data_IF_568552144416
#
_entry.id   IF_568552144416
#
_cell.length_a   1.000
_cell.length_b   1.000
_cell.length_c   1.000
_cell.angle_alpha   90.00
_cell.angle_beta   90.00
_cell.angle_gamma   90.00
#
_symmetry.space_group_name_H-M   'P 1'
#
loop_
_entity.id
_entity.type
_entity.pdbx_description
1 polymer ?
#
# COMPACT_ATOMS: atom_id res chain seq x y z
N UNK A 1 -5.12 -2.36 -33.69
CA UNK A 1 -3.40 -1.75 -32.93
C UNK A 1 -3.70 -2.13 -31.80
N UNK A 2 -2.40 -3.17 -31.28
CA UNK A 2 -1.69 -3.31 -30.96
C UNK A 2 -1.99 -2.34 -29.42
N UNK A 3 -2.23 -2.09 -27.77
CA UNK A 3 -2.25 -1.39 -26.66
C UNK A 3 -0.83 -1.54 -26.42
N UNK A 4 -0.63 -0.17 -26.19
CA UNK A 4 0.88 0.03 -25.54
C UNK A 4 1.08 0.09 -24.36
N UNK A 5 0.00 1.20 -24.07
CA UNK A 5 -0.53 0.89 -21.87
C UNK A 5 -0.86 -0.75 -21.42
N UNK A 6 -0.14 -1.02 -21.05
CA UNK A 6 -0.74 -2.35 -19.86
C UNK A 6 -1.74 -2.28 -18.90
N UNK A 7 -2.24 -3.03 -18.59
CA UNK A 7 -3.48 -2.72 -17.80
C UNK A 7 -3.10 -3.83 -16.70
N UNK A 8 -3.22 -3.02 -15.04
CA UNK A 8 -2.98 -3.76 -14.34
C UNK A 8 -4.00 -3.87 -13.84
N UNK A 9 -5.16 -4.91 -12.76
CA UNK A 9 -6.12 -5.22 -12.27
C UNK A 9 -5.91 -5.52 -10.99
N UNK A 10 -6.82 -5.18 -10.19
CA UNK A 10 -6.72 -6.07 -8.78
C UNK A 10 -7.69 -7.29 -8.85
N UNK A 11 -6.85 -8.34 -8.30
CA UNK A 11 -8.09 -8.92 -7.88
C UNK A 11 -8.87 -9.41 -6.62
N UNK A 12 -9.62 -8.90 -6.10
CA UNK A 12 -10.45 -8.55 -5.03
C UNK A 12 -12.02 -9.14 -4.86
N UNK A 13 -13.18 -9.01 -4.16
CA UNK A 13 -14.09 -9.63 -3.66
C UNK A 13 -15.10 -9.48 -4.99
N UNK A 14 -15.13 -8.52 -5.38
CA UNK A 14 -15.67 -8.23 -7.13
C UNK A 14 -15.42 -8.95 -8.21
N UNK A 15 -13.90 -9.29 -7.93
CA UNK A 15 -13.43 -9.89 -9.64
C UNK A 15 -12.67 -11.26 -9.22
N UNK A 16 -12.75 -11.96 -8.01
CA UNK A 16 -12.35 -13.65 -7.48
C UNK A 16 -12.58 -14.89 -8.39
N UNK A 17 -14.13 -14.57 -8.54
CA UNK A 17 -14.75 -15.84 -9.15
C UNK A 17 -14.42 -16.02 -10.72
N UNK A 18 -14.24 -16.90 -10.81
CA UNK A 18 -13.44 -17.93 -12.35
C UNK A 18 -14.63 -16.95 -14.04
N UNK A 19 -15.96 -16.53 -13.57
CA UNK A 19 -16.67 -15.54 -14.53
C UNK A 19 -15.89 -14.58 -15.19
N UNK A 20 -16.02 -14.08 -14.24
CA UNK A 20 -15.71 -12.00 -14.12
C UNK A 20 -14.29 -11.97 -14.18
N UNK A 21 -13.42 -13.04 -13.90
CA UNK A 21 -11.72 -13.43 -14.34
C UNK A 21 -11.86 -13.17 -15.66
N UNK A 22 -12.25 -14.35 -16.31
CA UNK A 22 -12.48 -14.32 -17.59
C UNK A 22 -12.81 -13.62 -18.42
N UNK A 23 -14.18 -12.88 -17.95
CA UNK A 23 -13.81 -11.60 -18.75
C UNK A 23 -13.06 -10.63 -18.56
N UNK A 24 -12.43 -10.10 -17.36
CA UNK A 24 -11.76 -9.27 -17.32
C UNK A 24 -10.17 -9.11 -18.55
N UNK A 25 -9.82 -10.84 -18.42
CA UNK A 25 -8.94 -11.30 -19.16
C UNK A 25 -9.20 -11.04 -20.83
N UNK A 26 -10.13 -11.38 -20.98
CA UNK A 26 -10.83 -11.16 -22.62
C UNK A 26 -11.08 -9.79 -22.58
N UNK A 27 -11.33 -9.25 -21.82
CA UNK A 27 -11.50 -7.22 -22.14
C UNK A 27 -10.19 -6.88 -22.03
N UNK A 28 -9.31 -7.41 -21.77
CA UNK A 28 -7.62 -7.07 -21.79
C UNK A 28 -6.58 -6.73 -20.72
N UNK A 29 -7.05 -7.32 -19.82
CA UNK A 29 -6.17 -7.08 -18.44
C UNK A 29 -4.45 -8.07 -18.69
N UNK A 30 -3.74 -7.23 -19.01
CA UNK A 30 -2.05 -7.75 -18.74
C UNK A 30 -1.80 -8.76 -18.26
N UNK A 31 -2.15 -7.82 -16.65
CA UNK A 31 -1.30 -7.88 -15.22
C UNK A 31 -2.66 -8.57 -13.95
N UNK A 32 -2.27 -9.16 -13.42
CA UNK A 32 -3.71 -9.48 -12.17
C UNK A 32 -2.41 -9.31 -11.00
N UNK A 33 -3.10 -8.01 -10.29
CA UNK A 33 -3.02 -7.52 -9.19
C UNK A 33 -3.16 -8.19 -7.81
N UNK A 34 -2.32 -8.78 -6.80
CA UNK A 34 -2.71 -9.82 -5.48
C UNK A 34 -2.53 -8.83 -4.64
N UNK A 35 -3.34 -8.40 -3.80
CA UNK A 35 -2.97 -7.65 -2.58
C UNK A 35 -2.65 -8.63 -1.63
N UNK A 36 -1.09 -8.75 -0.40
CA UNK A 36 -1.22 -9.27 0.52
C UNK A 36 -1.83 -9.20 1.67
N UNK A 37 -2.39 -7.86 1.81
CA UNK A 37 -2.50 -6.73 2.82
C UNK A 37 -4.36 -7.35 3.79
N UNK A 38 -4.88 -8.35 3.08
CA UNK A 38 -6.09 -8.93 3.15
C UNK A 38 -6.11 -10.11 3.01
N UNK A 39 -7.25 -11.12 4.20
CA UNK A 39 -7.29 -12.42 4.03
C UNK A 39 -6.15 -13.45 4.25
N UNK A 40 -6.32 -14.27 4.34
CA UNK A 40 -5.16 -15.27 4.70
C UNK A 40 -4.35 -15.37 3.38
N UNK A 41 -2.92 -16.15 4.00
CA UNK A 41 -2.11 -16.87 2.90
C UNK A 41 -2.96 -17.57 2.24
N UNK A 42 -3.87 -18.71 2.29
CA UNK A 42 -4.30 -20.05 2.03
C UNK A 42 -5.65 -19.30 0.67
N UNK A 43 -6.17 -18.14 0.91
CA UNK A 43 -6.72 -17.55 0.17
C UNK A 43 -6.18 -16.64 -1.01
N UNK A 44 -5.08 -16.05 -1.06
CA UNK A 44 -4.18 -15.16 -1.75
C UNK A 44 -3.61 -16.68 -2.84
N UNK A 45 -2.94 -17.54 -2.23
CA UNK A 45 -2.25 -18.49 -2.93
C UNK A 45 -3.66 -18.96 -3.67
N UNK A 46 -5.07 -19.32 -3.63
CA UNK A 46 -6.14 -19.55 -4.42
C UNK A 46 -6.26 -19.14 -5.38
N UNK A 47 -6.30 -17.48 -5.08
CA UNK A 47 -6.41 -16.45 -6.12
C UNK A 47 -5.02 -16.64 -7.20
N UNK A 48 -3.91 -17.05 -6.23
CA UNK A 48 -2.79 -16.96 -7.49
C UNK A 48 -2.89 -18.20 -8.53
N UNK A 49 -3.37 -19.21 -8.01
CA UNK A 49 -3.92 -20.46 -8.81
C UNK A 49 -4.53 -20.22 -10.08
N UNK A 50 -6.06 -19.54 -9.27
CA UNK A 50 -7.37 -19.46 -10.07
C UNK A 50 -6.60 -18.11 -11.58
N UNK A 51 -5.87 -17.29 -11.39
CA UNK A 51 -5.04 -16.21 -12.51
C UNK A 51 -4.64 -17.42 -13.39
N UNK A 52 -3.67 -18.25 -12.52
CA UNK A 52 -2.72 -18.68 -13.53
C UNK A 52 -3.96 -20.06 -14.55
N UNK A 53 -4.70 -20.32 -13.69
CA UNK A 53 -5.80 -21.59 -14.27
C UNK A 53 -6.58 -20.96 -15.36
N UNK A 54 -6.80 -20.11 -15.18
CA UNK A 54 -8.14 -19.47 -15.81
C UNK A 54 -7.23 -18.56 -17.23
N UNK A 55 -6.05 -17.87 -16.91
CA UNK A 55 -4.94 -17.33 -17.84
C UNK A 55 -4.54 -18.44 -18.97
N UNK A 56 -4.32 -19.60 -18.56
CA UNK A 56 -4.19 -20.89 -19.47
C UNK A 56 -5.09 -21.78 -20.28
N UNK A 57 -6.18 -21.66 -19.39
CA UNK A 57 -7.62 -22.22 -20.17
C UNK A 57 -7.73 -21.27 -21.52
N UNK A 58 -7.65 -19.87 -21.63
CA UNK A 58 -7.54 -18.97 -22.57
C UNK A 58 -6.78 -19.03 -23.26
N UNK A 59 -5.31 -19.47 -22.75
CA UNK A 59 -4.42 -19.58 -24.11
C UNK A 59 -3.92 -18.19 -24.15
N UNK A 60 -4.19 -17.17 -22.97
CA UNK A 60 -3.55 -15.97 -22.80
C UNK A 60 -2.24 -15.94 -22.03
N UNK A 61 -1.46 -15.21 -22.01
CA UNK A 61 -0.42 -14.80 -20.63
C UNK A 61 -1.35 -13.86 -20.10
N UNK A 62 -1.23 -13.48 -18.99
CA UNK A 62 -1.49 -13.25 -17.81
C UNK A 62 -0.18 -12.55 -16.81
N UNK A 63 0.37 -11.33 -16.60
CA UNK A 63 1.29 -11.59 -15.98
C UNK A 63 0.73 -11.31 -13.97
N UNK A 64 1.37 -11.95 -12.94
CA UNK A 64 1.08 -11.89 -11.39
C UNK A 64 2.10 -10.97 -10.96
N UNK A 65 1.46 -10.12 -10.44
CA UNK A 65 1.97 -9.08 -9.20
C UNK A 65 1.50 -8.93 -7.95
N UNK A 66 2.66 -9.78 -7.23
CA UNK A 66 1.80 -9.79 -5.60
C UNK A 66 2.57 -8.34 -4.50
N UNK A 67 1.53 -8.12 -4.39
CA UNK A 67 1.43 -6.63 -3.98
C UNK A 67 1.81 -6.71 -1.77
N UNK A 68 3.11 -6.34 -1.81
CA UNK A 68 3.63 -7.12 -0.28
C UNK A 68 2.98 -5.72 0.45
N UNK A 69 2.54 -6.03 2.08
CA UNK A 69 1.50 -4.84 3.38
C UNK A 69 2.89 -4.42 3.02
N UNK A 70 3.97 -4.42 3.82
CA UNK A 70 4.50 -3.17 4.34
C UNK A 70 4.40 -3.19 5.52
N UNK A 71 5.06 -2.39 6.24
CA UNK A 71 4.81 -1.91 7.54
C UNK A 71 3.65 -1.16 7.86
N UNK A 72 2.40 -1.25 7.53
CA UNK A 72 1.22 -0.27 7.52
C UNK A 72 0.92 -0.42 9.14
N UNK A 73 0.40 0.46 9.46
CA UNK A 73 0.11 0.96 10.79
C UNK A 73 -1.22 0.30 10.87
N UNK A 74 -1.86 0.00 11.82
CA UNK A 74 -3.65 -0.32 11.84
C UNK A 74 -3.94 0.37 13.21
N UNK A 75 -5.77 0.73 13.03
CA UNK A 75 -6.25 0.59 14.36
C UNK A 75 -6.89 -0.44 14.42
N UNK A 76 -7.37 -0.63 15.93
CA UNK A 76 -7.43 -1.89 16.34
C UNK A 76 -9.33 -2.04 16.09
N UNK A 77 -10.03 -3.15 15.74
CA UNK A 77 -11.40 -3.07 14.98
C UNK A 77 -12.60 -2.00 15.66
N UNK A 78 -13.14 -1.32 15.68
CA UNK A 78 -14.53 -0.62 15.64
C UNK A 78 -15.47 -1.68 15.82
N UNK A 79 -16.58 -1.47 16.67
CA UNK A 79 -17.52 -1.79 17.14
C UNK A 79 -18.29 -2.12 15.48
N UNK A 80 -19.37 -3.25 15.43
CA UNK A 80 -20.37 -3.10 14.50
C UNK A 80 -21.34 -1.78 13.90
N UNK A 81 -21.20 -1.37 12.70
CA UNK A 81 -21.75 -0.10 12.60
C UNK A 81 -20.67 1.16 12.58
N UNK A 82 -19.18 1.38 12.60
CA UNK A 82 -18.44 2.43 13.05
C UNK A 82 -18.25 3.39 13.95
N UNK A 83 -17.42 4.22 13.62
CA UNK A 83 -17.61 5.72 14.38
C UNK A 83 -17.88 6.67 13.07
N UNK A 84 -18.02 8.05 13.90
CA UNK A 84 -18.24 9.02 13.10
C UNK A 84 -17.86 10.25 14.10
N UNK A 85 -16.48 10.53 13.35
CA UNK A 85 -16.06 11.68 13.69
C UNK A 85 -15.95 13.42 13.29
N UNK A 86 -16.40 13.51 14.15
CA UNK A 86 -16.65 15.39 14.25
C UNK A 86 -15.81 16.17 13.91
N UNK A 87 -15.70 17.17 13.00
CA UNK A 87 -14.24 18.67 12.68
C UNK A 87 -14.42 19.18 14.07
N UNK A 88 -13.17 19.48 14.65
CA UNK A 88 -13.13 19.84 16.06
C UNK A 88 -13.58 19.00 17.13
N UNK A 89 -14.31 18.02 17.10
CA UNK A 89 -13.72 17.30 18.20
C UNK A 89 -12.44 16.76 19.05
N UNK A 90 -12.25 15.90 19.65
CA UNK A 90 -10.95 15.44 20.24
C UNK A 90 -11.27 13.75 20.47
N UNK A 91 -10.21 13.41 20.02
CA UNK A 91 -9.97 12.01 20.47
C UNK A 91 -8.44 11.54 20.97
N UNK A 92 -8.57 10.30 21.65
CA UNK A 92 -7.17 10.00 22.49
C UNK A 92 -6.98 8.45 21.51
N UNK A 93 -5.31 8.66 21.42
CA UNK A 93 -4.81 7.88 20.60
C UNK A 93 -3.67 6.87 21.90
N UNK A 94 -3.61 5.49 21.66
CA UNK A 94 -2.98 4.57 22.54
C UNK A 94 -2.62 3.31 22.00
N UNK A 95 -1.90 2.62 22.82
CA UNK A 95 -1.32 1.02 22.32
C UNK A 95 -2.32 0.18 22.73
N UNK A 96 -2.92 0.40 23.99
CA UNK A 96 -3.26 -0.12 24.90
C UNK A 96 -4.80 -1.20 24.67
N UNK A 97 -5.04 -1.79 24.15
CA UNK A 97 -6.79 -2.25 23.74
C UNK A 97 -6.73 -3.02 22.39
N UNK A 98 -7.57 -3.92 22.19
CA UNK A 98 -8.21 -4.71 21.24
C UNK A 98 -9.17 -4.18 20.39
N UNK A 99 -9.58 -3.14 20.78
CA UNK A 99 -10.79 -2.66 20.23
C UNK A 99 -10.73 -1.26 20.39
N UNK A 100 -11.49 -0.22 19.37
CA UNK A 100 -11.78 1.27 19.24
C UNK A 100 -12.84 1.71 19.46
N UNK A 101 -12.93 2.97 20.08
CA UNK A 101 -14.34 3.87 20.38
C UNK A 101 -14.20 5.01 20.01
N UNK A 102 -14.74 5.76 19.57
CA UNK A 102 -15.39 7.14 19.48
C UNK A 102 -14.36 8.13 20.09
N UNK A 103 -14.00 8.25 21.46
CA UNK A 103 -13.21 8.33 22.53
C UNK A 103 -11.83 8.07 22.26
N UNK A 104 -11.38 7.00 22.43
CA UNK A 104 -10.33 6.17 22.12
C UNK A 104 -10.11 5.35 20.93
N UNK A 105 -9.15 5.50 20.23
CA UNK A 105 -8.80 4.70 19.11
C UNK A 105 -7.40 4.39 19.56
N UNK A 106 -7.68 2.33 19.38
CA UNK A 106 -6.15 1.39 19.64
C UNK A 106 -5.75 1.28 18.30
N UNK A 107 -4.36 1.54 18.51
CA UNK A 107 -3.38 1.77 17.31
C UNK A 107 -2.33 0.29 17.46
N UNK A 108 -2.51 -0.48 16.28
CA UNK A 108 -1.48 -1.67 16.23
C UNK A 108 0.12 -1.42 16.22
N UNK A 109 0.57 -0.35 16.73
CA UNK A 109 2.09 0.36 16.89
C UNK A 109 2.62 0.48 18.40
N UNK A 110 3.63 -0.16 18.90
CA UNK A 110 3.80 -0.01 20.25
C UNK A 110 4.55 0.92 20.12
N UNK A 111 5.22 1.54 19.14
CA UNK A 111 6.13 3.12 19.36
C UNK A 111 5.47 4.29 19.13
N UNK A 112 4.16 3.97 18.77
CA UNK A 112 3.68 5.26 18.56
C UNK A 112 3.97 6.67 19.46
N UNK A 113 3.85 6.20 20.14
CA UNK A 113 3.88 7.60 21.61
C UNK A 113 4.99 7.95 21.74
N UNK A 114 6.46 7.24 20.90
CA UNK A 114 7.93 7.11 20.72
C UNK A 114 7.93 8.15 19.41
N UNK A 115 7.33 7.46 18.51
CA UNK A 115 7.49 8.01 17.27
C UNK A 115 6.59 9.32 17.31
N UNK A 116 5.45 9.71 17.44
CA UNK A 116 4.37 10.61 16.81
C UNK A 116 4.68 11.92 18.10
N UNK A 117 4.72 13.05 16.99
CA UNK A 117 5.07 14.50 17.76
C UNK A 117 3.74 15.27 17.98
N UNK A 118 4.47 16.21 18.64
CA UNK A 118 2.94 17.36 18.47
C UNK A 118 2.95 18.29 17.53
N UNK A 119 1.86 18.49 16.82
CA UNK A 119 1.97 18.94 15.78
C UNK A 119 1.61 17.87 14.51
N UNK A 120 2.27 16.79 14.89
CA UNK A 120 1.70 15.48 13.69
C UNK A 120 0.50 15.55 13.35
N UNK A 121 0.42 15.46 11.90
CA UNK A 121 -1.24 15.36 11.08
C UNK A 121 -1.04 13.68 10.98
N UNK A 122 -1.74 12.95 11.27
CA UNK A 122 -2.49 11.69 11.29
C UNK A 122 -3.66 11.33 10.37
N UNK A 123 -3.56 10.80 9.45
CA UNK A 123 -5.14 10.22 8.74
C UNK A 123 -5.35 8.89 8.99
N UNK A 124 -6.57 8.88 9.22
CA UNK A 124 -7.46 7.13 9.32
C UNK A 124 -7.71 7.04 7.57
N UNK A 125 -7.97 5.98 7.51
CA UNK A 125 -8.91 5.37 6.12
C UNK A 125 -8.53 6.28 4.76
N UNK A 126 -6.92 5.61 4.79
CA UNK A 126 -6.57 6.91 3.39
C UNK A 126 -6.99 8.37 2.90
N UNK A 127 -7.16 8.97 4.41
CA UNK A 127 -7.25 10.28 4.12
C UNK A 127 -8.90 10.33 4.70
N UNK A 128 -9.93 9.53 4.80
CA UNK A 128 -11.34 9.81 5.41
C UNK A 128 -11.34 10.84 6.63
N UNK A 129 -10.13 10.32 7.51
CA UNK A 129 -10.45 11.33 8.60
C UNK A 129 -8.32 11.95 9.39
N UNK A 130 -8.72 12.87 9.34
CA UNK A 130 -7.05 13.83 9.66
C UNK A 130 -8.00 14.19 11.04
N UNK A 131 -6.28 14.12 11.77
CA UNK A 131 -6.64 14.95 13.25
C UNK A 131 -4.64 15.32 13.32
N UNK A 132 -4.64 16.03 14.11
CA UNK A 132 -3.67 16.66 14.44
C UNK A 132 -3.28 16.55 16.14
N UNK A 133 -2.14 15.93 16.42
CA UNK A 133 -1.40 15.78 17.87
C UNK A 133 -1.27 17.03 18.85
N UNK A 134 -2.18 17.28 19.45
CA UNK A 134 -1.97 18.41 20.48
C UNK A 134 -1.39 18.43 21.76
N UNK A 135 -1.40 16.97 22.33
CA UNK A 135 -1.21 16.99 23.53
C UNK A 135 -0.84 15.56 23.89
N UNK A 136 0.02 15.50 24.99
CA UNK A 136 0.51 13.68 25.07
C UNK A 136 0.34 13.60 26.75
N UNK A 137 -0.55 12.72 26.94
CA UNK A 137 -1.21 12.79 28.34
C UNK A 137 -0.65 11.67 29.16
N UNK A 138 0.12 11.46 29.83
CA UNK A 138 0.87 9.96 30.22
C UNK A 138 1.37 9.02 29.14
N UNK A 139 0.55 7.78 28.87
CA UNK A 139 0.84 6.84 28.03
C UNK A 139 -0.78 6.73 26.79
N UNK A 140 -1.08 8.17 26.16
CA UNK A 140 -2.07 8.70 25.40
C UNK A 140 -1.88 9.98 24.52
N UNK A 141 -1.93 9.81 23.14
CA UNK A 141 -2.13 11.47 22.67
C UNK A 141 -3.25 11.52 22.70
N UNK A 142 -3.50 13.26 23.09
CA UNK A 142 -5.13 13.83 22.25
C UNK A 142 -4.64 14.62 20.86
N UNK A 143 -5.66 14.27 19.85
CA UNK A 143 -5.73 14.73 18.93
C UNK A 143 -6.89 15.35 18.45
N UNK A 144 -7.10 16.28 17.88
CA UNK A 144 -8.38 17.28 16.99
C UNK A 144 -8.33 16.93 15.82
N UNK A 145 -9.89 16.26 15.67
CA UNK A 145 -10.23 16.18 14.54
C UNK A 145 -10.08 17.69 13.19
N UNK A 146 -9.48 17.73 12.07
CA UNK A 146 -8.84 18.49 11.30
C UNK A 146 -10.61 18.48 10.39
N UNK A 147 -10.07 17.12 10.09
CA UNK A 147 -11.42 16.74 8.83
C UNK A 147 -12.16 15.46 9.26
N UNK A 148 -13.21 15.53 9.17
CA UNK A 148 -14.17 14.24 9.86
C UNK A 148 -14.84 13.76 8.77
N UNK A 149 -14.98 12.47 9.83
CA UNK A 149 -15.77 11.67 8.58
C UNK A 149 -15.87 9.98 9.37
N UNK A 150 -16.55 8.91 8.43
CA UNK A 150 -16.78 7.67 9.11
C UNK A 150 -15.55 6.84 9.15
N UNK A 151 -15.26 6.23 10.48
CA UNK A 151 -14.49 5.07 10.32
C UNK A 151 -15.15 4.05 11.20
N UNK A 152 -14.89 2.46 10.10
CA UNK A 152 -15.47 1.32 10.44
C UNK A 152 -14.05 -0.05 10.17
N UNK A 153 -14.39 -0.86 10.41
CA UNK A 153 -13.66 -2.16 10.27
C UNK A 153 -12.20 -1.99 11.03
N UNK A 154 -11.20 -2.05 10.62
CA UNK A 154 -10.00 -1.94 10.98
C UNK A 154 -8.99 -1.25 10.26
N UNK A 155 -9.24 0.20 9.74
CA UNK A 155 -8.71 1.23 9.17
C UNK A 155 -7.60 0.98 9.67
N UNK A 156 -6.46 1.72 7.67
CA UNK A 156 -5.08 1.98 7.87
C UNK A 156 -5.32 3.53 8.69
N UNK A 157 -4.04 3.54 9.86
CA UNK A 157 -3.46 5.23 10.20
C UNK A 157 -1.98 4.92 9.53
N UNK A 158 -2.19 6.02 9.24
CA UNK A 158 -1.30 7.12 8.20
C UNK A 158 -0.16 7.90 9.28
N UNK A 159 1.12 7.38 9.52
CA UNK A 159 1.74 8.61 10.67
C UNK A 159 2.79 8.97 9.41
N UNK A 160 3.68 9.77 9.34
CA UNK A 160 4.49 10.51 8.66
C UNK A 160 5.67 9.61 8.64
N UNK A 161 6.14 9.20 7.63
CA UNK A 161 6.76 7.98 7.21
C UNK A 161 8.31 8.31 7.91
N UNK A 162 8.82 9.91 7.81
CA UNK A 162 9.87 10.08 8.53
C UNK A 162 10.10 9.63 10.20
N UNK A 163 8.80 9.60 11.20
CA UNK A 163 8.57 9.03 12.15
C UNK A 163 8.60 7.96 12.15
N UNK A 164 7.94 6.79 11.93
CA UNK A 164 8.27 5.50 11.56
C UNK A 164 10.03 4.25 11.72
N UNK A 165 9.63 4.02 12.66
CA UNK A 165 10.64 2.99 13.01
C UNK A 165 10.55 1.97 12.45
N UNK A 166 9.84 1.72 11.41
CA UNK A 166 9.24 0.43 10.74
C UNK A 166 10.05 0.08 9.61
N UNK A 167 10.80 -1.04 9.58
CA UNK A 167 11.34 -1.36 8.44
C UNK A 167 10.34 -1.78 7.07
N UNK A 168 10.86 -1.84 5.73
CA UNK A 168 10.47 -1.87 4.50
C UNK A 168 11.35 -2.57 4.22
N UNK A 169 11.24 -4.09 3.49
CA UNK A 169 10.26 -4.79 3.71
C UNK A 169 10.08 -5.47 5.21
N UNK A 170 9.04 -5.98 5.70
CA UNK A 170 8.67 -6.26 7.31
C UNK A 170 9.12 -7.91 7.23
N UNK A 171 9.73 -8.61 8.69
CA UNK A 171 10.00 -9.85 8.09
C UNK A 171 8.56 -10.93 7.64
N UNK A 172 7.25 -10.20 8.34
CA UNK A 172 6.30 -11.13 7.05
C UNK A 172 6.12 -10.64 5.96
N UNK A 173 6.51 -9.69 5.29
CA UNK A 173 6.83 -9.60 4.00
C UNK A 173 7.66 -10.34 3.38
N UNK A 174 8.80 -10.96 4.22
CA UNK A 174 10.04 -11.78 3.70
C UNK A 174 9.19 -13.28 3.18
N UNK A 175 8.58 -13.84 4.19
CA UNK A 175 7.96 -14.95 4.21
C UNK A 175 6.34 -14.91 3.45
N UNK A 176 5.95 -13.59 2.65
CA UNK A 176 4.83 -13.71 1.80
C UNK A 176 5.96 -14.10 0.73
N UNK A 177 6.99 -13.37 0.37
CA UNK A 177 7.78 -13.24 -0.52
C UNK A 177 7.90 -14.61 -1.01
N UNK A 178 8.69 -14.89 -0.01
CA UNK A 178 9.50 -16.42 -0.26
C UNK A 178 8.31 -17.41 -0.98
N UNK A 179 7.34 -17.72 -0.17
CA UNK A 179 5.91 -18.35 -0.70
C UNK A 179 5.56 -18.17 -1.92
N UNK A 180 5.50 -16.78 -2.66
CA UNK A 180 4.91 -16.48 -3.93
C UNK A 180 6.13 -16.51 -5.09
N UNK A 181 7.73 -16.48 -4.41
CA UNK A 181 8.67 -16.66 -5.12
C UNK A 181 8.59 -18.30 -5.80
N UNK A 182 8.50 -19.18 -4.27
CA UNK A 182 8.61 -20.55 -4.94
C UNK A 182 7.44 -20.67 -5.99
N UNK A 183 6.20 -20.38 -6.03
CA UNK A 183 4.98 -20.73 -6.60
C UNK A 183 5.33 -19.58 -8.24
N UNK A 184 6.09 -19.16 -8.48
CA UNK A 184 6.26 -18.62 -9.46
C UNK A 184 5.70 -17.48 -10.03
N UNK A 185 5.83 -16.45 -8.70
CA UNK A 185 5.34 -15.26 -9.58
C UNK A 185 6.09 -14.47 -10.25
N UNK A 186 5.54 -13.54 -11.33
CA UNK A 186 5.70 -12.70 -12.27
C UNK A 186 6.74 -11.70 -12.03
N UNK A 187 6.06 -11.12 -10.73
CA UNK A 187 6.73 -9.36 -10.33
C UNK A 187 6.12 -9.58 -8.54
N UNK A 188 6.66 -8.75 -7.86
CA UNK A 188 6.19 -8.24 -6.66
C UNK A 188 6.73 -7.20 -6.45
N UNK A 189 5.48 -6.49 -5.87
CA UNK A 189 5.88 -4.59 -5.74
C UNK A 189 5.91 -4.86 -3.60
N UNK A 190 6.67 -3.99 -3.67
CA UNK A 190 7.06 -3.54 -2.29
C UNK A 190 6.90 -2.35 -1.84
N UNK A 191 5.85 -2.33 -0.56
CA UNK A 191 5.40 -1.03 -0.24
C UNK A 191 6.22 -0.33 1.08
N UNK A 192 5.85 1.02 0.85
CA UNK A 192 6.75 1.80 1.86
C UNK A 192 8.61 1.76 1.76
N UNK A 193 8.70 1.90 0.36
CA UNK A 193 10.14 1.69 0.28
C UNK A 193 10.60 2.96 0.31
N UNK A 194 12.03 3.35 1.08
CA UNK A 194 12.50 4.66 1.34
C UNK A 194 14.07 4.83 0.47
N UNK A 195 14.24 3.62 0.62
CA UNK A 195 15.90 3.81 -0.54
C UNK A 195 16.41 2.72 -1.11
N UNK A 196 17.01 2.28 -1.91
CA UNK A 196 17.75 1.28 -3.00
C UNK A 196 18.22 0.24 -1.76
N UNK A 197 17.95 0.60 -0.42
CA UNK A 197 18.81 -0.37 0.64
C UNK A 197 17.87 -1.52 0.42
N UNK A 198 16.32 -1.09 1.24
CA UNK A 198 14.75 -1.86 0.92
C UNK A 198 14.52 -2.99 -0.19
N UNK A 199 14.84 -2.46 -1.50
CA UNK A 199 14.81 -3.04 -2.24
C UNK A 199 15.89 -4.59 -2.61
N UNK A 200 17.10 -4.11 -2.00
CA UNK A 200 17.82 -5.15 -1.59
C UNK A 200 18.06 -6.22 -0.97
N UNK A 201 17.13 -5.39 0.61
CA UNK A 201 16.83 -6.69 1.67
C UNK A 201 16.32 -7.36 1.28
N UNK A 202 15.53 -7.57 -0.15
CA UNK A 202 14.35 -8.93 -0.79
C UNK A 202 15.04 -9.80 -0.51
N UNK A 203 16.30 -9.88 -1.14
CA UNK A 203 17.59 -10.89 -1.40
C UNK A 203 17.10 -11.96 -2.66
N UNK A 204 16.30 -11.69 -3.36
CA UNK A 204 16.00 -12.34 -4.88
C UNK A 204 16.76 -12.04 -5.27
N UNK A 205 17.24 -12.75 -6.71
CA UNK A 205 17.44 -13.00 -7.97
C UNK A 205 16.95 -11.67 -8.66
N UNK A 206 17.26 -10.92 -9.24
CA UNK A 206 16.48 -9.74 -10.48
C UNK A 206 15.92 -10.38 -11.47
N UNK A 207 14.98 -10.31 -12.17
CA UNK A 207 14.32 -10.54 -13.33
C UNK A 207 15.23 -10.84 -14.72
N UNK A 208 15.82 -11.83 -15.66
CA UNK A 208 14.62 -13.02 -15.88
C UNK A 208 15.01 -13.83 -14.55
N UNK A 209 15.69 -14.44 -13.97
CA UNK A 209 16.09 -15.50 -13.13
C UNK A 209 15.07 -15.45 -11.96
N UNK A 210 14.44 -14.13 -11.34
CA UNK A 210 13.30 -13.99 -10.44
C UNK A 210 12.71 -12.78 -10.94
N UNK A 211 11.63 -12.83 -10.01
CA UNK A 211 10.10 -11.74 -10.13
C UNK A 211 10.77 -10.75 -10.51
N UNK A 212 9.89 -9.74 -11.31
CA UNK A 212 10.64 -8.23 -11.26
C UNK A 212 9.76 -7.53 -10.37
N UNK A 213 10.77 -6.77 -9.77
CA UNK A 213 11.14 -6.07 -8.59
C UNK A 213 10.22 -4.68 -8.65
N UNK A 214 9.19 -4.13 -8.63
CA UNK A 214 8.47 -3.06 -8.15
C UNK A 214 8.25 -2.16 -6.97
N UNK A 215 9.15 -0.79 -7.17
CA UNK A 215 9.43 -0.40 -6.22
C UNK A 215 8.04 0.72 -6.24
N UNK A 216 7.25 0.73 -4.75
CA UNK A 216 5.93 1.68 -4.99
C UNK A 216 6.76 2.88 -4.05
N UNK A 217 6.32 3.96 -4.56
CA UNK A 217 6.79 5.25 -4.03
C UNK A 217 5.68 6.45 -3.53
N UNK A 218 5.97 5.85 -2.20
CA UNK A 218 4.49 5.86 -1.45
C UNK A 218 4.88 7.07 -0.18
N UNK A 219 5.98 7.64 -0.16
CA UNK A 219 6.82 8.14 0.80
C UNK A 219 7.48 9.29 0.38
N UNK A 220 7.75 10.43 1.30
CA UNK A 220 8.26 12.02 0.94
C UNK A 220 10.53 11.16 0.51
N UNK A 221 10.51 10.30 2.10
CA UNK A 221 11.91 9.86 1.70
C UNK A 221 11.62 8.92 0.20
N UNK A 222 10.93 7.99 -0.12
CA UNK A 222 11.32 7.39 -1.84
C UNK A 222 11.40 8.68 -2.83
N UNK A 223 11.07 9.80 -2.72
CA UNK A 223 11.14 10.60 -3.81
C UNK A 223 12.40 11.05 -3.42
N UNK A 224 12.86 11.69 -2.19
CA UNK A 224 13.97 11.99 -2.11
C UNK A 224 15.16 11.07 -2.76
N UNK A 225 14.82 9.61 -2.27
CA UNK A 225 16.01 9.01 -2.97
C UNK A 225 15.82 8.41 -4.20
N UNK A 226 14.75 8.88 -4.77
CA UNK A 226 14.10 8.04 -6.03
C UNK A 226 15.16 7.36 -7.26
N UNK A 227 16.57 8.20 -7.76
CA UNK A 227 17.18 7.22 -8.62
C UNK A 227 17.63 6.40 -8.32
N UNK A 228 18.18 6.32 -6.79
CA UNK A 228 18.74 5.24 -6.10
C UNK A 228 17.65 3.59 -6.07
N UNK A 229 16.44 4.37 -6.15
CA UNK A 229 15.24 3.15 -5.90
C UNK A 229 15.12 2.70 -7.41
N UNK A 230 14.84 3.81 -8.33
CA UNK A 230 14.94 2.87 -9.99
C UNK A 230 15.91 2.20 -10.08
N UNK A 231 17.31 2.76 -9.81
CA UNK A 231 18.15 1.66 -10.22
C UNK A 231 18.47 0.61 -9.69
N UNK A 232 17.85 0.44 -8.30
CA UNK A 232 17.55 -0.95 -7.19
C UNK A 232 16.65 -1.93 -8.22
N UNK A 233 15.60 -1.32 -8.43
CA UNK A 233 14.29 -1.77 -9.01
C UNK A 233 13.99 -2.24 -10.46
N UNK A 234 13.08 -3.08 -10.82
CA UNK A 234 12.82 -3.56 -12.48
C UNK A 234 11.99 -2.64 -13.09
N UNK A 235 11.22 -1.83 -12.12
CA UNK A 235 9.92 -0.70 -12.51
C UNK A 235 9.76 -0.03 -11.50
N UNK A 236 9.44 0.69 -11.50
CA UNK A 236 8.08 1.51 -10.03
C UNK A 236 6.75 2.08 -9.93
N UNK A 237 6.42 1.53 -8.88
CA UNK A 237 4.72 2.54 -8.65
C UNK A 237 4.82 3.33 -8.22
N UNK A 238 3.97 4.48 -8.43
CA UNK A 238 3.36 5.73 -8.19
C UNK A 238 1.88 5.88 -7.27
N UNK A 239 2.30 5.21 -6.05
CA UNK A 239 0.90 4.82 -5.62
C UNK A 239 0.64 6.13 -5.02
N UNK A 240 -0.26 7.02 -5.62
CA UNK A 240 -0.82 8.23 -5.20
C UNK A 240 -1.49 8.28 -3.95
N UNK A 241 -2.63 7.14 -3.76
CA UNK A 241 -3.04 7.24 -2.28
C UNK A 241 -2.23 7.37 -1.46
N UNK A 242 -1.28 6.44 -1.07
CA UNK A 242 -0.70 6.68 0.09
C UNK A 242 0.43 7.86 -0.15
N UNK A 243 1.16 8.18 -0.99
CA UNK A 243 2.09 9.38 -1.38
C UNK A 243 1.06 10.98 -1.38
N UNK A 244 -0.51 10.76 -1.04
CA UNK A 244 -1.05 12.01 -1.09
C UNK A 244 -1.80 12.08 0.28
N UNK A 245 -1.12 10.91 0.71
CA UNK A 245 -1.24 11.24 2.17
C UNK A 245 0.44 12.32 3.30
N UNK A 246 1.15 11.61 2.15
CA UNK A 246 2.44 12.32 2.64
C UNK A 246 2.76 13.84 2.19
N UNK A 247 2.31 14.35 0.73
CA UNK A 247 2.55 15.38 0.14
C UNK A 247 1.47 16.36 0.07
N UNK A 248 1.30 17.31 -0.30
CA UNK A 248 0.04 18.51 -0.51
C UNK A 248 -0.96 18.19 -1.87
N UNK A 249 -1.47 17.82 -1.61
CA UNK A 249 -2.49 17.28 -2.94
C UNK A 249 -2.28 18.24 -4.39
N UNK A 250 -2.01 19.79 -4.23
CA UNK A 250 -1.90 20.16 -5.58
C UNK A 250 -0.31 19.60 -6.03
N UNK A 251 0.41 19.34 -5.21
CA UNK A 251 2.10 18.40 -5.59
C UNK A 251 1.86 17.53 -6.23
N UNK A 252 0.95 16.62 -5.73
CA UNK A 252 0.74 14.94 -6.45
C UNK A 252 0.91 15.16 -7.75
N UNK A 253 0.22 15.79 -8.41
CA UNK A 253 0.27 15.50 -10.07
C UNK A 253 1.72 16.28 -10.46
N UNK A 254 2.94 16.57 -9.74
CA UNK A 254 3.86 17.24 -10.30
C UNK A 254 4.40 16.16 -10.24
N UNK A 255 4.83 15.68 -8.95
CA UNK A 255 5.59 14.00 -8.32
C UNK A 255 5.55 13.08 -9.10
N UNK A 256 3.92 13.14 -9.94
CA UNK A 256 3.84 11.94 -10.19
C UNK A 256 4.71 11.93 -11.50
N UNK A 257 4.78 13.20 -12.45
CA UNK A 257 4.92 13.28 -13.65
C UNK A 257 6.92 13.13 -13.36
N UNK A 258 7.09 13.85 -12.27
CA UNK A 258 8.62 13.91 -11.94
C UNK A 258 9.17 12.28 -11.66
N UNK A 259 8.41 11.60 -11.04
CA UNK A 259 8.80 9.95 -11.19
C UNK A 259 8.75 9.25 -12.24
N UNK A 260 8.23 9.40 -13.48
CA UNK A 260 7.64 9.11 -14.40
C UNK A 260 8.95 9.51 -15.50
N UNK A 261 9.47 10.60 -15.47
CA UNK A 261 10.43 11.37 -16.53
C UNK A 261 11.53 10.76 -16.11
N UNK A 262 11.91 10.76 -14.48
CA UNK A 262 13.26 9.88 -14.40
C UNK A 262 13.47 8.41 -14.54
N UNK A 263 11.93 7.91 -14.74
CA UNK A 263 11.82 5.97 -14.79
C UNK A 263 12.18 6.50 -16.18
N UNK A 264 11.69 7.02 -16.85
CA UNK A 264 12.19 6.92 -18.69
C UNK A 264 13.62 7.39 -18.67
N UNK A 265 14.42 8.47 -17.85
CA UNK A 265 15.66 8.51 -18.11
C UNK A 265 16.38 7.48 -17.54
N UNK A 266 15.92 6.53 -16.61
CA UNK A 266 16.83 5.50 -16.35
C UNK A 266 16.15 4.21 -16.81
N UNK A 267 15.66 4.10 -18.33
CA UNK A 267 14.77 2.82 -18.76
C UNK A 267 14.40 1.97 -17.89
N UNK A 268 13.46 2.01 -17.04
CA UNK A 268 12.12 1.56 -16.23
C UNK A 268 10.96 1.62 -16.42
N UNK A 269 9.96 1.08 -16.52
CA UNK A 269 9.03 1.04 -16.34
C UNK A 269 8.60 1.69 -16.04
N UNK A 270 6.90 2.99 -15.73
CA UNK A 270 6.17 3.00 -14.31
C UNK A 270 4.92 2.64 -14.69
N UNK A 271 4.28 2.43 -13.21
CA UNK A 271 2.95 2.11 -13.20
C UNK A 271 2.32 3.41 -12.24
N UNK A 272 1.07 3.78 -12.44
CA UNK A 272 -0.10 5.01 -11.99
C UNK A 272 -0.61 3.77 -11.45
N UNK A 273 -1.01 3.84 -10.25
CA UNK A 273 -1.62 3.09 -9.51
C UNK A 273 -2.95 4.20 -8.58
N UNK A 274 -4.00 3.92 -8.81
CA UNK A 274 -5.07 4.52 -7.55
C UNK A 274 -6.21 5.58 -8.18
N UNK A 275 -7.36 6.09 -7.65
CA UNK A 275 -7.55 7.03 -8.14
C UNK A 275 -7.85 7.16 -9.94
N UNK A 276 -8.16 6.18 -10.59
CA UNK A 276 -8.45 6.18 -12.00
C UNK A 276 -10.11 6.46 -11.88
N UNK A 277 -10.44 7.61 -12.40
CA UNK A 277 -11.98 7.67 -12.90
C UNK A 277 -13.01 7.87 -11.37
N UNK A 278 -12.38 8.00 -10.40
CA UNK A 278 -13.41 8.76 -9.52
C UNK A 278 -13.16 10.41 -9.63
N UNK A 279 -14.79 10.12 -9.77
CA UNK A 279 -15.42 11.32 -9.49
C UNK A 279 -16.28 12.28 -8.37
#
# INVERSE_FOLDING_TARGET
MARRTKIIATIGPASEDEGTLRGMIEAGMDVARIGLAHGSLDEQVQKFQMVRKVSSDLGKHVGIVVDLPGPKVRCAPFDEGGIDLTEGSQISLGVEGSESSSDFINVDYPNLLQDVQLGDSLSFGDGQVVVIVEEREGDRLKARVVHGGRLDGRPGLHVPSDRLRLSSPTDHDLTLLDTFVELGTDMVAVSFVRSAHDIRRLGVEPAPRGPMIIAKIETKAAVANLEGIIEASGAVMVARGDLGSEADIEELPHLQKHIIQECIALGRPAITATQMLES
#
